data_IF_507307740589
#
_entry.id   IF_507307740589
#
_cell.length_a   1.000
_cell.length_b   1.000
_cell.length_c   1.000
_cell.angle_alpha   90.00
_cell.angle_beta   90.00
_cell.angle_gamma   90.00
#
_symmetry.space_group_name_H-M   'P 1'
#
loop_
_entity.id
_entity.type
_entity.pdbx_description
1 polymer ?
#
# COMPACT_ATOMS: atom_id res chain seq x y z
N UNK A 1 -24.40 5.27 11.13
CA UNK A 1 -23.37 5.71 10.83
C UNK A 1 -23.51 5.80 9.20
N UNK A 2 -23.12 6.70 8.56
CA UNK A 2 -23.23 6.23 6.81
C UNK A 2 -22.35 5.49 6.63
N UNK A 3 -22.26 4.62 5.78
CA UNK A 3 -21.27 3.82 4.80
C UNK A 3 -20.82 4.92 4.09
N UNK A 4 -19.19 5.14 4.06
CA UNK A 4 -18.21 6.06 3.17
C UNK A 4 -17.65 5.29 1.89
N UNK A 5 -17.81 5.84 0.85
CA UNK A 5 -16.91 5.33 -0.06
C UNK A 5 -15.60 5.39 0.71
N UNK A 6 -14.78 3.86 -0.08
CA UNK A 6 -13.60 4.26 0.29
C UNK A 6 -12.43 5.68 0.08
N UNK A 7 -12.35 6.17 -1.56
CA UNK A 7 -12.31 7.87 -1.34
C UNK A 7 -12.63 8.78 -0.32
N UNK A 8 -13.30 8.60 0.11
CA UNK A 8 -14.09 9.40 1.13
C UNK A 8 -13.21 9.69 2.76
N UNK A 9 -13.24 8.16 2.54
CA UNK A 9 -11.92 7.82 3.63
C UNK A 9 -10.89 8.31 3.61
N UNK A 10 -10.16 8.47 2.46
CA UNK A 10 -8.87 9.38 2.25
C UNK A 10 -8.65 10.98 2.17
N UNK A 11 -8.65 11.15 3.50
CA UNK A 11 -8.72 12.73 3.63
C UNK A 11 -7.17 12.86 3.06
N UNK A 12 -7.25 14.38 3.27
CA UNK A 12 -5.38 14.86 3.31
C UNK A 12 -5.13 14.39 3.64
N UNK A 13 -5.26 14.17 5.65
CA UNK A 13 -4.55 14.11 6.57
C UNK A 13 -3.76 12.64 6.60
N UNK A 14 -4.78 11.69 5.83
CA UNK A 14 -4.54 9.99 5.83
C UNK A 14 -3.94 10.20 4.40
N UNK A 15 -3.59 10.52 3.83
CA UNK A 15 -2.84 10.54 2.21
C UNK A 15 -1.17 11.14 2.46
N UNK A 16 -1.22 12.05 3.30
CA UNK A 16 -0.28 12.75 4.13
C UNK A 16 0.39 11.45 4.62
N UNK A 17 0.05 10.87 5.88
CA UNK A 17 0.58 10.13 6.65
C UNK A 17 1.15 8.70 5.58
N UNK A 18 0.92 8.39 4.33
CA UNK A 18 0.37 7.28 3.36
C UNK A 18 1.92 7.53 2.86
N UNK A 19 1.80 8.67 2.44
CA UNK A 19 3.14 9.42 2.13
C UNK A 19 4.11 9.09 2.90
N UNK A 20 4.45 9.80 4.01
CA UNK A 20 5.13 9.67 4.88
C UNK A 20 6.00 8.78 5.40
N UNK A 21 5.00 7.54 5.06
CA UNK A 21 4.96 6.23 5.71
C UNK A 21 5.59 5.84 4.31
N UNK A 22 5.39 5.60 3.54
CA UNK A 22 5.91 5.05 2.42
C UNK A 22 7.67 5.73 2.37
N UNK A 23 7.83 6.84 2.69
CA UNK A 23 9.04 7.57 2.56
C UNK A 23 10.09 6.85 3.13
N UNK A 24 9.57 6.24 4.36
CA UNK A 24 10.48 5.60 5.01
C UNK A 24 11.28 4.11 4.61
N UNK A 25 10.40 3.84 3.59
CA UNK A 25 10.72 2.11 3.18
C UNK A 25 11.98 2.60 2.11
N UNK A 26 12.35 1.72 1.52
CA UNK A 26 13.49 1.61 0.44
C UNK A 26 12.79 2.01 -0.86
N UNK A 27 13.71 2.64 -1.57
CA UNK A 27 13.05 2.88 -2.66
C UNK A 27 12.80 1.77 -3.58
N UNK A 28 13.25 0.73 -3.38
CA UNK A 28 12.38 -0.10 -4.46
C UNK A 28 11.33 -0.46 -4.02
N UNK A 29 11.37 -1.05 -2.63
CA UNK A 29 9.98 -1.46 -2.01
C UNK A 29 8.43 -0.47 -2.21
N UNK A 30 9.00 1.30 -1.80
CA UNK A 30 8.19 2.24 -2.53
C UNK A 30 7.69 1.71 -3.91
N UNK A 31 8.90 1.55 -4.76
CA UNK A 31 8.68 1.78 -6.29
C UNK A 31 7.28 0.42 -6.61
N UNK A 32 7.83 -0.89 -6.13
CA UNK A 32 7.15 -1.90 -6.32
C UNK A 32 5.39 -1.50 -5.67
N UNK A 33 5.55 -1.27 -4.14
CA UNK A 33 4.16 -1.15 -3.86
C UNK A 33 3.41 0.08 -4.61
N UNK A 34 3.98 1.04 -5.36
CA UNK A 34 3.09 1.97 -6.29
C UNK A 34 3.01 1.58 -7.82
N UNK A 35 3.75 0.51 -8.24
CA UNK A 35 3.18 -0.16 -9.06
C UNK A 35 1.86 -0.81 -9.38
N UNK A 36 1.80 -2.04 -7.63
CA UNK A 36 0.95 -2.63 -7.70
C UNK A 36 -0.36 -1.74 -7.52
N UNK A 37 -0.23 -0.99 -6.34
CA UNK A 37 -1.42 -0.09 -5.65
C UNK A 37 -1.78 1.13 -6.95
N UNK A 38 -1.05 1.63 -7.43
CA UNK A 38 -1.45 3.39 -8.24
C UNK A 38 -1.30 2.60 -9.62
N UNK A 39 -0.66 1.79 -10.29
CA UNK A 39 -0.62 1.89 -11.71
C UNK A 39 -1.12 0.16 -11.98
N UNK A 40 -1.55 -0.47 -10.83
CA UNK A 40 -2.57 -2.00 -10.86
C UNK A 40 -1.74 -2.97 -12.03
N UNK A 41 -0.65 -3.01 -11.89
CA UNK A 41 0.06 -3.75 -12.11
C UNK A 41 0.29 -5.19 -11.39
N UNK A 42 -0.47 -6.69 -12.20
CA UNK A 42 0.05 -7.72 -11.41
C UNK A 42 1.38 -7.94 -10.71
N UNK A 43 1.74 -8.83 -9.85
CA UNK A 43 2.77 -9.15 -9.33
C UNK A 43 3.52 -9.71 -10.42
N UNK A 44 3.36 -10.68 -11.59
CA UNK A 44 4.01 -10.58 -12.69
C UNK A 44 4.58 -9.83 -13.47
N UNK A 45 3.55 -9.13 -13.72
CA UNK A 45 3.85 -7.26 -14.41
C UNK A 45 5.32 -6.87 -14.23
N UNK A 46 5.39 -6.93 -12.70
CA UNK A 46 5.87 -6.03 -11.71
C UNK A 46 7.14 -6.92 -11.76
N UNK A 47 7.09 -8.01 -11.52
CA UNK A 47 8.26 -9.17 -11.57
C UNK A 47 9.04 -9.24 -13.04
N UNK A 48 8.68 -9.11 -14.31
CA UNK A 48 9.20 -9.10 -15.00
C UNK A 48 9.37 -7.70 -15.51
N UNK A 49 9.08 -6.58 -15.52
CA UNK A 49 9.42 -5.05 -15.52
C UNK A 49 10.43 -5.06 -14.40
N UNK A 50 10.84 -5.60 -13.47
CA UNK A 50 12.12 -5.22 -12.84
C UNK A 50 13.20 -6.64 -12.47
N UNK A 51 12.82 -7.57 -13.88
CA UNK A 51 13.79 -8.83 -13.40
C UNK A 51 13.78 -9.37 -11.87
N UNK A 52 12.71 -9.80 -11.67
CA UNK A 52 12.55 -10.80 -9.88
C UNK A 52 11.68 -11.37 -9.76
N UNK A 53 11.74 -12.03 -8.80
CA UNK A 53 10.65 -13.21 -9.30
C UNK A 53 9.72 -12.72 -8.45
N UNK A 54 8.50 -13.35 -8.22
CA UNK A 54 7.21 -12.95 -8.01
C UNK A 54 7.14 -12.51 -6.65
N UNK A 55 7.52 -13.93 -6.03
CA UNK A 55 7.83 -13.79 -4.32
C UNK A 55 8.86 -12.85 -3.96
N UNK A 56 9.46 -12.68 -4.72
CA UNK A 56 10.08 -11.00 -4.21
C UNK A 56 9.09 -9.94 -4.19
N UNK A 57 8.63 -9.68 -5.43
CA UNK A 57 7.84 -8.71 -5.80
C UNK A 57 7.16 -8.92 -4.30
N UNK A 58 6.25 -10.11 -3.88
CA UNK A 58 5.42 -10.02 -2.97
C UNK A 58 6.10 -9.66 -1.48
N UNK A 59 7.06 -10.22 -1.70
CA UNK A 59 7.52 -9.39 -0.28
C UNK A 59 7.88 -8.04 0.28
N UNK A 60 8.04 -7.35 -1.26
CA UNK A 60 7.98 -5.89 -0.70
C UNK A 60 6.91 -5.40 -0.36
N UNK A 61 5.76 -6.03 -1.29
CA UNK A 61 4.47 -5.66 -1.45
C UNK A 61 3.73 -5.50 0.60
N UNK A 62 4.26 -7.12 1.04
CA UNK A 62 3.39 -7.27 2.38
C UNK A 62 4.28 -6.37 3.17
N UNK A 63 5.82 -5.94 2.95
CA UNK A 63 6.57 -4.99 3.96
C UNK A 63 6.02 -3.71 3.30
N UNK A 64 5.07 -3.26 2.93
CA UNK A 64 4.65 -1.74 2.75
C UNK A 64 3.56 -2.06 3.68
N UNK A 65 2.69 -3.03 3.27
CA UNK A 65 1.34 -2.91 3.55
C UNK A 65 1.42 -3.17 5.21
N UNK A 66 2.45 -4.28 5.46
CA UNK A 66 2.56 -4.11 7.07
C UNK A 66 2.67 -2.44 8.08
N UNK A 67 3.57 -1.54 6.92
CA UNK A 67 4.16 -1.00 7.94
C UNK A 67 2.84 0.19 7.66
N UNK A 68 2.43 0.37 6.58
CA UNK A 68 1.05 0.90 6.44
C UNK A 68 0.32 0.32 7.16
N UNK A 69 -0.45 -0.22 7.26
CA UNK A 69 -1.13 -0.99 8.34
C UNK A 69 -0.76 -0.66 9.72
N UNK A 70 0.16 -0.23 10.62
CA UNK A 70 0.80 0.19 11.60
C UNK A 70 0.48 1.78 11.70
N UNK A 71 1.15 2.15 10.49
CA UNK A 71 0.89 3.65 10.47
C UNK A 71 -0.73 4.36 10.60
N UNK A 72 -1.76 3.57 9.73
CA UNK A 72 -2.69 4.24 9.92
C UNK A 72 -3.93 3.61 11.13
N UNK A 73 -3.31 2.55 11.82
CA UNK A 73 -4.42 2.19 12.89
C UNK A 73 -5.20 2.41 13.42
N UNK A 74 -4.43 3.78 13.89
CA UNK A 74 -5.44 5.02 14.33
C UNK A 74 -6.17 5.55 14.52
N UNK A 75 -6.17 5.62 12.47
CA UNK A 75 -6.89 6.42 11.83
C UNK A 75 -7.92 5.72 11.33
N UNK A 76 -7.82 4.57 10.99
CA UNK A 76 -8.82 3.44 10.34
C UNK A 76 -9.54 2.00 10.83
N UNK A 77 -10.59 1.68 10.94
CA UNK A 77 -11.05 0.74 11.53
C UNK A 77 -10.26 -0.16 11.16
N UNK A 78 -9.86 -1.88 11.70
CA UNK A 78 -9.41 -2.95 11.04
C UNK A 78 -10.00 -3.25 10.32
N UNK A 79 -11.32 -3.38 10.15
CA UNK A 79 -11.67 -3.44 8.69
C UNK A 79 -11.84 -3.37 7.24
N UNK A 80 -11.39 -1.51 7.39
CA UNK A 80 -11.32 -0.81 5.70
C UNK A 80 -9.51 -1.19 6.47
N UNK A 81 -8.77 -1.49 7.04
CA UNK A 81 -7.20 -1.11 7.07
C UNK A 81 -7.16 -2.88 5.94
N UNK A 82 -8.22 -3.58 6.14
CA UNK A 82 -7.85 -4.85 5.34
C UNK A 82 -8.46 -4.76 4.25
N UNK A 83 -9.39 -3.69 3.86
CA UNK A 83 -10.30 -3.54 3.02
C UNK A 83 -9.16 -3.14 1.34
N UNK A 84 -8.56 -2.40 2.16
CA UNK A 84 -7.33 -0.98 1.74
C UNK A 84 -6.44 -1.72 1.19
N UNK A 85 -5.86 -2.31 2.03
CA UNK A 85 -4.12 -3.17 2.11
C UNK A 85 -4.33 -4.40 1.04
N UNK A 86 -5.14 -4.67 1.18
CA UNK A 86 -5.13 -6.37 0.13
C UNK A 86 -4.94 -6.39 -1.14
#
# INVERSE_FOLDING_TARGET
LEELEPNEIFTAEIQEIVNRTLETLPEQTRRIFAMSRYENKSHKEIADLLNMTTKGVEYHINKATKVLRIALKDYLPTTLLLFFLN
#
